data_IF_673284832929
#
_entry.id   IF_673284832929
#
_cell.length_a   1.000
_cell.length_b   1.000
_cell.length_c   1.000
_cell.angle_alpha   90.00
_cell.angle_beta   90.00
_cell.angle_gamma   90.00
#
_symmetry.space_group_name_H-M   'P 1'
#
loop_
_entity.id
_entity.type
_entity.pdbx_description
1 polymer ?
#
# COMPACT_ATOMS: atom_id res chain seq x y z
N UNK A 1 0.06 -8.66 10.86
CA UNK A 1 0.53 -9.99 10.53
C UNK A 1 -0.42 -9.84 8.44
N UNK A 2 -1.22 -9.08 8.57
CA UNK A 2 -1.67 -9.36 7.54
C UNK A 2 -1.61 -8.04 6.55
N UNK A 3 -0.52 -8.92 4.95
CA UNK A 3 0.32 -7.78 4.26
C UNK A 3 -1.08 -6.69 3.74
N UNK A 4 -1.88 -7.03 3.58
CA UNK A 4 -3.40 -6.60 2.14
C UNK A 4 -3.94 -5.71 3.11
N UNK A 5 -3.85 -5.73 4.57
CA UNK A 5 -4.62 -4.67 5.37
C UNK A 5 -3.34 -3.07 5.28
N UNK A 6 -2.06 -3.37 4.89
CA UNK A 6 -0.75 -1.99 5.22
C UNK A 6 -1.49 -1.98 3.68
N UNK A 7 -1.53 -2.56 2.76
CA UNK A 7 -1.47 -2.24 1.38
C UNK A 7 -2.89 -1.36 0.82
N UNK A 8 -3.88 -1.77 1.58
CA UNK A 8 -5.35 -0.88 1.46
C UNK A 8 -5.07 1.20 1.88
N UNK A 9 -4.33 0.79 3.10
CA UNK A 9 -4.34 1.73 3.52
C UNK A 9 -3.01 2.77 2.61
N UNK A 10 -1.53 2.42 1.98
CA UNK A 10 -0.92 3.19 1.86
C UNK A 10 0.07 1.76 0.78
N UNK A 11 -0.28 1.91 -0.19
CA UNK A 11 0.07 0.32 -1.45
C UNK A 11 1.47 1.09 -1.73
N UNK A 12 1.61 1.86 -1.94
CA UNK A 12 2.99 2.77 -2.90
C UNK A 12 4.43 2.84 -1.36
N UNK A 13 3.58 3.56 -0.46
CA UNK A 13 5.22 3.72 0.58
C UNK A 13 5.37 2.31 1.05
N UNK A 14 4.30 1.52 1.41
CA UNK A 14 4.89 0.06 2.22
C UNK A 14 5.53 -0.52 0.59
N UNK A 15 5.08 -0.82 -0.46
CA UNK A 15 5.85 -1.46 -1.57
C UNK A 15 7.13 -0.69 -1.50
N UNK A 16 7.38 0.24 -1.64
CA UNK A 16 8.80 0.56 -1.77
C UNK A 16 9.25 0.60 -0.42
N UNK A 17 8.97 0.60 0.98
CA UNK A 17 9.98 0.59 2.35
C UNK A 17 10.32 -1.06 2.34
N UNK A 18 9.09 -1.72 1.60
CA UNK A 18 9.28 -3.42 1.61
C UNK A 18 10.44 -3.78 0.81
N UNK A 19 10.13 -3.28 -0.60
CA UNK A 19 11.45 -3.48 -1.48
C UNK A 19 12.81 -2.69 -1.06
N UNK A 20 12.89 -1.54 -0.41
CA UNK A 20 14.24 -1.27 -0.13
C UNK A 20 14.93 -2.49 0.93
N UNK A 21 13.72 -2.65 2.22
CA UNK A 21 14.69 -3.47 2.82
C UNK A 21 15.18 -4.57 2.34
N UNK A 22 14.16 -5.79 1.18
CA UNK A 22 14.70 -6.66 0.88
C UNK A 22 15.60 -6.57 0.29
N UNK A 23 16.13 -5.37 -0.58
CA UNK A 23 17.42 -5.32 -1.50
C UNK A 23 18.62 -5.00 -0.76
N UNK A 24 18.33 -4.43 1.00
CA UNK A 24 19.90 -3.85 1.20
C UNK A 24 19.54 -4.55 2.93
N UNK A 25 18.82 -5.60 3.20
CA UNK A 25 18.52 -5.86 4.86
C UNK A 25 19.46 -6.94 5.10
N UNK A 26 19.64 -7.92 3.98
CA UNK A 26 21.11 -9.65 4.08
C UNK A 26 21.78 -9.28 5.14
N UNK A 27 23.08 -7.98 4.77
CA UNK A 27 23.60 -7.65 5.37
C UNK A 27 24.12 -7.69 6.35
N UNK A 28 22.86 -6.61 7.03
CA UNK A 28 22.76 -5.95 8.18
C UNK A 28 22.10 -7.15 8.83
N UNK A 29 21.90 -8.15 8.86
CA UNK A 29 20.62 -8.92 9.95
C UNK A 29 19.39 -8.79 9.53
N UNK A 30 18.45 -8.09 9.10
CA UNK A 30 17.54 -7.63 8.80
C UNK A 30 16.64 -8.97 8.30
N UNK A 31 15.76 -9.62 8.91
CA UNK A 31 14.97 -10.61 7.91
C UNK A 31 13.52 -10.08 8.05
N UNK A 32 12.49 -10.06 6.79
CA UNK A 32 11.22 -9.98 6.49
C UNK A 32 10.57 -10.97 6.35
N UNK A 33 9.59 -11.06 7.31
CA UNK A 33 8.22 -12.19 7.26
C UNK A 33 7.18 -11.27 6.89
N UNK A 34 6.23 -11.80 5.90
CA UNK A 34 4.94 -11.17 5.60
C UNK A 34 3.98 -12.49 4.87
N UNK A 35 3.08 -12.08 5.58
CA UNK A 35 1.59 -13.23 5.72
C UNK A 35 0.60 -12.22 5.34
N UNK A 36 -0.30 -13.22 4.08
CA UNK A 36 -1.75 -12.73 3.48
C UNK A 36 -2.73 -13.66 3.46
N UNK A 37 -3.71 -13.63 3.96
CA UNK A 37 -4.88 -14.05 3.68
C UNK A 37 -5.52 -13.94 2.16
N UNK A 38 -4.74 -12.44 1.83
CA UNK A 38 -5.83 -12.33 0.47
C UNK A 38 -4.44 -12.52 -0.71
N UNK A 39 -4.76 -13.89 -1.31
CA UNK A 39 -4.04 -13.65 -2.73
C UNK A 39 -4.20 -13.39 -3.96
N UNK A 40 -4.23 -11.50 -3.96
CA UNK A 40 -4.77 -10.95 -5.37
C UNK A 40 -3.54 -9.94 -5.58
N UNK A 41 -3.48 -9.93 -6.79
CA UNK A 41 -2.35 -9.34 -7.59
C UNK A 41 -2.21 -7.61 -6.82
N UNK A 42 -3.32 -7.29 -6.79
CA UNK A 42 -2.75 -6.23 -5.74
C UNK A 42 -2.05 -5.79 -4.17
N UNK A 43 -2.00 -7.05 -3.91
CA UNK A 43 -1.58 -7.35 -2.34
C UNK A 43 0.01 -8.22 -2.73
N UNK A 44 0.43 -8.79 -3.68
CA UNK A 44 0.94 -9.25 -3.88
C UNK A 44 1.94 -9.31 -5.54
N UNK A 45 2.00 -7.70 -5.57
CA UNK A 45 2.49 -7.28 -6.65
C UNK A 45 3.41 -7.84 -7.07
N UNK A 46 4.24 -7.39 -8.82
CA UNK A 46 5.33 -7.76 -9.31
C UNK A 46 6.41 -7.35 -8.59
N UNK A 47 7.10 -6.33 -7.94
CA UNK A 47 8.20 -5.80 -7.16
C UNK A 47 7.89 -6.72 -6.12
N UNK A 48 6.99 -6.94 -5.01
CA UNK A 48 6.89 -8.09 -4.28
C UNK A 48 7.48 -9.03 -4.40
N UNK A 49 7.09 -10.09 -5.53
CA UNK A 49 7.54 -11.18 -5.86
C UNK A 49 8.74 -11.30 -6.56
N UNK A 50 9.77 -9.72 -7.24
CA UNK A 50 10.83 -9.90 -7.16
C UNK A 50 11.64 -9.96 -6.13
N UNK A 51 11.72 -9.40 -5.09
CA UNK A 51 12.25 -8.58 -3.96
C UNK A 51 12.19 -10.01 -2.71
N UNK A 52 11.16 -10.86 -2.55
CA UNK A 52 10.94 -11.78 -2.35
C UNK A 52 10.84 -13.13 -2.67
N UNK A 53 11.79 -13.41 -3.17
CA UNK A 53 11.94 -15.17 -3.71
C UNK A 53 11.77 -16.38 -3.17
N UNK A 54 11.65 -16.34 -2.14
CA UNK A 54 11.39 -17.21 -0.54
C UNK A 54 10.06 -17.65 -0.54
N UNK A 55 9.15 -18.31 -1.10
CA UNK A 55 7.57 -18.68 -0.67
C UNK A 55 6.76 -19.75 -0.20
N UNK A 56 5.77 -19.29 0.82
CA UNK A 56 5.09 -20.59 1.52
C UNK A 56 4.13 -20.31 0.86
N UNK A 57 3.25 -21.22 0.10
CA UNK A 57 1.63 -21.24 -0.17
C UNK A 57 0.63 -22.36 0.82
N UNK A 58 0.04 -21.49 2.08
CA UNK A 58 -0.90 -22.89 2.30
C UNK A 58 -2.19 -23.04 1.43
N UNK A 59 -3.12 -23.93 1.79
CA UNK A 59 -4.46 -23.97 1.10
C UNK A 59 -4.68 -22.61 0.27
N UNK A 60 -5.07 -22.18 -1.14
CA UNK A 60 -5.82 -21.19 -1.27
C UNK A 60 -7.08 -21.68 -2.21
N UNK A 61 -7.78 -20.91 -2.16
CA UNK A 61 -9.33 -21.30 -3.18
C UNK A 61 -9.29 -21.24 -4.16
N UNK A 62 -8.40 -20.59 -5.45
CA UNK A 62 -8.54 -21.02 -6.78
C UNK A 62 -6.75 -20.99 -7.12
N UNK A 63 -6.86 -21.48 -8.58
CA UNK A 63 -5.48 -21.69 -9.15
C UNK A 63 -5.09 -20.58 -9.53
N UNK A 64 -6.01 -19.06 -9.55
CA UNK A 64 -5.63 -17.80 -9.60
C UNK A 64 -4.67 -17.49 -8.47
N UNK A 65 -5.27 -17.23 -7.16
CA UNK A 65 -4.19 -17.34 -5.81
C UNK A 65 -2.91 -18.20 -5.73
N UNK A 66 -3.20 -19.06 -6.39
CA UNK A 66 -1.95 -20.00 -6.35
C UNK A 66 -0.61 -19.34 -7.12
N UNK A 67 -1.39 -19.07 -8.27
CA UNK A 67 -0.29 -18.58 -9.65
C UNK A 67 0.22 -17.22 -9.06
N UNK A 68 -0.54 -16.59 -7.97
CA UNK A 68 -0.26 -15.05 -7.43
C UNK A 68 0.47 -15.32 -6.26
N UNK A 69 0.84 -16.04 -5.35
CA UNK A 69 1.73 -16.55 -4.73
C UNK A 69 3.26 -17.06 -4.87
N UNK A 70 2.64 -18.09 -5.49
CA UNK A 70 4.28 -19.28 -6.03
C UNK A 70 4.16 -19.39 -7.74
N UNK A 71 3.60 -18.53 -8.47
CA UNK A 71 4.14 -18.40 -9.93
C UNK A 71 3.52 -19.65 -10.78
N UNK A 72 3.08 -20.45 -10.00
CA UNK A 72 2.26 -21.80 -10.44
C UNK A 72 1.20 -22.21 -9.58
N UNK A 73 0.31 -23.20 -10.39
CA UNK A 73 -0.64 -24.15 -10.13
C UNK A 73 -0.43 -25.12 -8.66
N UNK A 74 -1.29 -25.92 -7.81
CA UNK A 74 -0.98 -26.77 -6.88
C UNK A 74 -1.56 -26.24 -5.57
N UNK A 75 -1.51 -24.94 -5.16
CA UNK A 75 -1.65 -24.36 -3.64
C UNK A 75 -3.43 -24.63 -3.55
N UNK A 76 -4.02 -24.64 -4.62
CA UNK A 76 -5.99 -25.13 -4.78
C UNK A 76 -5.91 -26.30 -4.47
N UNK A 77 -4.96 -27.20 -4.40
CA UNK A 77 -5.24 -28.87 -4.05
C UNK A 77 -4.30 -29.35 -3.17
N UNK A 78 -3.89 -28.05 -2.05
CA UNK A 78 -3.76 -28.04 -0.53
C UNK A 78 -4.91 -28.96 0.40
N UNK A 79 -4.49 -29.53 1.16
CA UNK A 79 -6.00 -30.32 2.09
C UNK A 79 -5.96 -29.46 3.15
N UNK A 80 -5.17 -28.39 3.27
CA UNK A 80 -5.56 -27.45 4.39
C UNK A 80 -4.62 -28.45 5.64
N UNK A 81 -5.13 -27.85 6.94
CA UNK A 81 -4.71 -27.79 8.30
C UNK A 81 -2.88 -28.26 8.21
N UNK A 82 -2.50 -27.52 7.48
CA UNK A 82 -0.88 -26.59 7.58
C UNK A 82 0.00 -27.72 6.84
N UNK A 83 -1.01 -27.90 5.45
CA UNK A 83 -0.92 -28.53 4.61
C UNK A 83 0.15 -27.40 3.16
N UNK A 84 0.84 -27.38 3.03
CA UNK A 84 1.52 -25.94 1.79
C UNK A 84 2.86 -26.66 1.82
N UNK A 85 3.18 -25.87 0.37
CA UNK A 85 4.15 -25.36 -0.64
C UNK A 85 5.21 -24.36 -0.27
N UNK A 86 5.97 -25.24 -0.73
CA UNK A 86 7.57 -24.20 -0.85
C UNK A 86 8.42 -24.00 -2.02
N UNK A 87 8.77 -22.89 -1.73
CA UNK A 87 9.46 -22.33 -2.86
C UNK A 87 10.93 -21.90 -1.79
N UNK A 88 11.69 -22.61 -1.68
CA UNK A 88 13.23 -22.30 -1.73
C UNK A 88 14.31 -21.16 -2.55
N UNK A 89 14.63 -20.24 -2.00
CA UNK A 89 15.37 -19.09 -2.81
C UNK A 89 16.46 -19.61 -4.15
N UNK A 90 16.32 -18.87 -5.17
CA UNK A 90 17.16 -19.34 -6.33
C UNK A 90 16.70 -20.27 -7.06
N UNK A 91 16.15 -21.23 -6.62
CA UNK A 91 15.38 -21.85 -7.86
C UNK A 91 13.33 -22.27 -7.75
N UNK A 92 13.37 -22.64 -8.82
CA UNK A 92 11.54 -22.72 -8.94
C UNK A 92 11.20 -24.35 -8.72
N UNK A 93 12.10 -25.01 -7.93
CA UNK A 93 11.31 -26.18 -6.98
C UNK A 93 10.80 -26.26 -6.13
N UNK A 94 9.32 -26.59 -6.50
CA UNK A 94 7.87 -27.01 -5.57
C UNK A 94 8.72 -27.88 -4.38
N UNK A 95 8.38 -27.78 -3.11
CA UNK A 95 8.33 -28.79 -2.68
C UNK A 95 6.70 -28.74 -1.69
N UNK A 96 6.01 -30.18 -1.36
CA UNK A 96 4.84 -29.72 -0.85
C UNK A 96 5.84 -30.50 0.89
N UNK A 97 4.92 -29.84 2.00
CA UNK A 97 6.01 -29.88 3.23
C UNK A 97 4.16 -29.76 4.38
N UNK A 98 4.18 -30.79 5.26
CA UNK A 98 3.42 -30.60 6.20
C UNK A 98 3.97 -30.01 7.64
N UNK A 99 3.09 -28.73 7.55
CA UNK A 99 3.36 -27.75 8.20
C UNK A 99 3.17 -28.72 9.99
N UNK A 100 3.62 -28.32 11.08
CA UNK A 100 4.08 -28.83 12.42
C UNK A 100 3.21 -27.85 12.95
N UNK A 101 1.98 -28.81 13.65
CA UNK A 101 0.81 -28.21 14.71
C UNK A 101 1.91 -27.79 15.76
N UNK A 102 1.27 -26.35 16.08
CA UNK A 102 1.49 -25.88 17.54
C UNK A 102 0.29 -24.97 18.42
N UNK A 103 0.02 -26.12 19.43
CA UNK A 103 -1.03 -25.30 19.79
C UNK A 103 -1.22 -24.01 20.61
N UNK A 104 -2.06 -23.31 20.94
CA UNK A 104 -1.77 -22.21 21.51
C UNK A 104 -1.59 -21.99 22.95
N UNK A 105 -1.87 -23.48 23.41
CA UNK A 105 -1.17 -23.83 25.49
C UNK A 105 0.29 -24.02 24.85
N UNK A 106 0.61 -24.62 23.77
CA UNK A 106 2.25 -24.63 23.90
C UNK A 106 2.61 -23.60 23.23
N UNK A 107 2.47 -22.34 22.55
CA UNK A 107 2.52 -20.99 22.22
C UNK A 107 2.90 -20.36 23.52
N UNK A 108 1.87 -20.25 24.36
CA UNK A 108 1.50 -19.75 25.24
C UNK A 108 2.75 -19.96 26.70
N UNK A 109 2.93 -21.16 26.39
CA UNK A 109 4.11 -22.03 27.80
C UNK A 109 5.49 -21.44 27.13
N UNK A 110 5.83 -21.69 25.76
CA UNK A 110 6.78 -21.24 25.67
C UNK A 110 6.92 -19.50 25.70
N UNK A 111 5.84 -18.66 25.43
CA UNK A 111 6.08 -17.15 26.02
C UNK A 111 6.82 -16.62 27.55
N UNK A 112 5.47 -17.31 28.21
CA UNK A 112 5.67 -17.45 29.48
C UNK A 112 7.51 -17.84 29.93
N UNK A 113 7.76 -19.07 29.50
CA UNK A 113 9.21 -19.75 29.40
C UNK A 113 10.16 -18.51 28.99
N UNK A 114 9.91 -17.48 28.09
CA UNK A 114 10.84 -16.54 27.53
C UNK A 114 11.00 -15.39 28.10
N UNK A 115 9.08 -15.10 29.19
CA UNK A 115 9.47 -14.06 29.70
C UNK A 115 10.30 -13.68 31.28
N UNK A 116 10.26 -15.23 30.93
CA UNK A 116 11.13 -15.20 32.68
C UNK A 116 12.77 -15.24 32.59
N UNK A 117 13.05 -15.29 31.53
CA UNK A 117 14.58 -15.22 31.31
C UNK A 117 14.91 -13.24 30.97
N UNK A 118 14.10 -12.71 30.60
CA UNK A 118 14.32 -11.26 30.17
C UNK A 118 12.92 -10.15 30.25
N UNK A 119 12.92 -9.48 30.88
CA UNK A 119 11.94 -8.34 30.32
C UNK A 119 12.27 -7.38 28.81
N UNK A 120 11.33 -7.08 28.07
CA UNK A 120 11.65 -6.58 26.85
C UNK A 120 12.30 -5.07 26.75
N UNK A 121 13.11 -4.90 26.20
CA UNK A 121 13.70 -3.56 26.15
C UNK A 121 13.26 -2.94 24.81
N UNK A 122 12.31 -1.96 24.94
CA UNK A 122 11.64 -1.35 23.89
C UNK A 122 12.27 -0.09 23.52
N UNK A 123 12.75 -0.23 22.27
CA UNK A 123 12.98 1.11 21.59
C UNK A 123 11.72 2.31 21.46
N UNK A 124 11.93 3.57 21.83
CA UNK A 124 10.80 4.35 21.79
C UNK A 124 10.87 4.72 20.52
N UNK A 125 11.93 5.14 19.75
CA UNK A 125 12.27 5.83 18.97
C UNK A 125 11.62 5.24 17.70
N UNK A 126 11.08 3.63 17.55
CA UNK A 126 10.62 2.83 16.56
C UNK A 126 9.28 3.63 16.13
N UNK A 127 8.48 3.68 17.86
CA UNK A 127 6.77 4.08 17.64
C UNK A 127 6.85 5.96 16.61
N UNK A 128 8.26 7.05 17.65
CA UNK A 128 8.18 8.20 17.39
C UNK A 128 8.61 8.42 16.37
N UNK A 129 8.90 7.83 15.19
CA UNK A 129 9.44 7.45 13.52
C UNK A 129 7.80 7.51 13.07
N UNK A 130 7.53 6.58 13.16
CA UNK A 130 5.59 6.53 12.91
C UNK A 130 5.06 7.85 12.39
N UNK A 131 5.17 8.66 13.99
CA UNK A 131 4.44 9.89 14.27
C UNK A 131 4.94 11.39 13.19
N UNK A 132 6.09 10.93 13.10
CA UNK A 132 6.42 12.23 12.23
C UNK A 132 6.59 11.85 10.97
N UNK A 133 6.38 10.39 10.65
CA UNK A 133 6.98 9.71 8.96
C UNK A 133 5.08 10.15 8.53
N UNK A 134 4.20 10.38 9.58
CA UNK A 134 2.74 10.41 9.40
C UNK A 134 2.39 12.08 9.09
N UNK A 135 3.53 12.82 9.81
CA UNK A 135 3.57 14.58 9.63
C UNK A 135 4.31 14.83 7.98
N UNK A 136 5.04 14.29 7.98
CA UNK A 136 5.94 14.63 6.23
C UNK A 136 4.85 14.34 5.45
N UNK A 137 3.97 13.27 5.39
CA UNK A 137 3.23 12.65 4.60
C UNK A 137 2.15 14.05 4.17
N UNK A 138 1.76 15.00 5.75
CA UNK A 138 0.71 16.07 5.27
C UNK A 138 1.15 17.54 5.01
N UNK A 139 2.69 17.17 5.25
CA UNK A 139 3.55 18.20 5.09
C UNK A 139 4.83 18.03 3.46
N UNK A 140 4.64 17.22 2.47
CA UNK A 140 4.73 16.83 0.93
C UNK A 140 3.78 17.56 0.12
N UNK A 141 2.74 18.10 0.66
CA UNK A 141 1.77 18.78 -0.26
C UNK A 141 1.52 20.41 0.57
N UNK A 142 2.29 20.99 0.50
CA UNK A 142 2.46 22.32 0.97
C UNK A 142 3.01 22.83 0.25
N UNK A 143 2.76 23.45 -0.71
CA UNK A 143 0.68 23.57 -1.11
C UNK A 143 0.58 24.50 -2.44
N UNK A 144 1.32 24.18 -3.53
CA UNK A 144 1.10 25.14 -4.97
C UNK A 144 1.24 23.65 -6.22
N UNK A 145 0.43 23.11 -6.54
CA UNK A 145 0.48 22.81 -7.72
C UNK A 145 0.84 23.20 -9.01
N UNK A 146 2.16 23.16 -9.73
CA UNK A 146 2.53 24.24 -10.34
C UNK A 146 1.26 24.55 -11.82
N UNK A 147 0.49 23.82 -12.10
CA UNK A 147 -0.74 24.14 -12.88
C UNK A 147 -1.59 24.59 -12.36
N UNK A 148 -1.75 25.06 -10.95
CA UNK A 148 -2.96 25.70 -9.95
C UNK A 148 -3.36 27.09 -10.54
N UNK A 149 -2.39 27.72 -10.80
CA UNK A 149 -2.45 29.26 -11.72
C UNK A 149 -3.24 28.87 -13.05
N UNK A 150 -2.22 28.39 -13.67
CA UNK A 150 -3.37 28.17 -15.30
C UNK A 150 -4.49 27.50 -15.13
N UNK A 151 -5.12 26.30 -13.86
CA UNK A 151 -5.88 26.23 -13.69
C UNK A 151 -7.54 27.12 -13.57
N UNK A 152 -6.79 28.03 -12.65
CA UNK A 152 -7.86 29.16 -12.17
C UNK A 152 -7.76 30.24 -12.95
N UNK A 153 -6.81 30.36 -13.90
CA UNK A 153 -7.12 30.82 -14.97
C UNK A 153 -8.50 30.59 -16.14
N UNK A 154 -7.93 29.28 -17.00
CA UNK A 154 -8.79 27.75 -17.39
C UNK A 154 -9.95 28.17 -16.50
N UNK A 155 -10.49 28.05 -15.57
CA UNK A 155 -12.04 27.94 -14.83
C UNK A 155 -12.69 29.34 -14.87
N UNK A 156 -11.77 30.40 -14.41
CA UNK A 156 -12.41 31.60 -14.49
C UNK A 156 -12.60 32.63 -15.83
N UNK A 157 -12.28 32.01 -16.29
CA UNK A 157 -12.47 32.21 -18.04
C UNK A 157 -13.93 31.31 -19.15
N UNK A 158 -14.08 30.26 -18.29
CA UNK A 158 -14.68 29.61 -18.86
C UNK A 158 -16.05 29.80 -17.73
N UNK A 159 -16.03 30.09 -16.70
CA UNK A 159 -17.42 30.33 -15.95
C UNK A 159 -17.86 28.88 -15.00
N UNK A 160 -17.31 27.94 -15.25
CA UNK A 160 -17.73 26.66 -14.67
C UNK A 160 -16.67 25.18 -14.66
N UNK A 161 -16.76 24.66 -13.29
CA UNK A 161 -15.41 23.83 -12.55
C UNK A 161 -15.71 22.72 -12.73
N UNK A 162 -15.15 21.74 -13.15
CA UNK A 162 -15.01 19.91 -12.75
C UNK A 162 -13.99 19.41 -12.70
N UNK A 163 -13.97 18.54 -12.16
CA UNK A 163 -12.45 17.61 -12.47
C UNK A 163 -12.43 16.86 -13.55
N UNK A 164 -13.14 16.79 -14.57
CA UNK A 164 -13.28 16.29 -15.73
C UNK A 164 -12.61 17.19 -16.95
N UNK A 165 -13.27 18.85 -16.78
CA UNK A 165 -12.70 19.80 -17.27
C UNK A 165 -11.22 20.24 -17.45
N UNK A 166 -11.01 20.75 -15.99
CA UNK A 166 -9.32 20.48 -15.56
C UNK A 166 -8.69 19.08 -16.31
N UNK A 167 -8.94 18.31 -16.32
CA UNK A 167 -8.10 17.03 -16.42
C UNK A 167 -7.86 17.12 -17.99
N UNK A 168 -9.39 17.42 -19.04
CA UNK A 168 -8.92 17.54 -20.47
C UNK A 168 -7.90 18.38 -20.85
N UNK A 169 -8.32 19.85 -20.49
CA UNK A 169 -7.74 20.81 -20.99
C UNK A 169 -6.14 20.79 -20.68
N UNK A 170 -5.78 20.66 -18.95
CA UNK A 170 -4.85 21.13 -18.82
C UNK A 170 -3.87 19.30 -18.94
N UNK A 171 -4.58 18.06 -19.65
CA UNK A 171 -3.95 17.01 -19.56
C UNK A 171 -2.97 16.48 -18.62
N UNK A 172 -4.05 16.13 -17.19
CA UNK A 172 -3.47 16.03 -16.08
C UNK A 172 -4.07 14.67 -15.63
N UNK A 173 -3.46 13.94 -15.00
CA UNK A 173 -4.37 12.53 -14.31
C UNK A 173 -5.62 12.55 -13.27
N UNK A 174 -6.21 12.40 -13.11
CA UNK A 174 -7.85 12.22 -11.98
C UNK A 174 -7.43 13.27 -10.76
N UNK A 175 -6.49 12.34 -10.68
CA UNK A 175 -6.07 12.57 -8.68
C UNK A 175 -5.43 13.88 -8.71
N UNK A 176 -5.00 14.57 -9.70
CA UNK A 176 -4.31 16.02 -9.89
C UNK A 176 -5.62 16.63 -9.93
N UNK A 177 -6.19 16.56 -11.27
CA UNK A 177 -7.44 17.21 -11.47
C UNK A 177 -8.49 17.41 -9.98
N UNK A 178 -8.48 16.12 -9.78
CA UNK A 178 -9.18 16.47 -8.17
C UNK A 178 -8.58 17.88 -7.17
N UNK A 179 -7.53 17.10 -6.63
CA UNK A 179 -6.75 17.91 -5.54
C UNK A 179 -6.88 19.30 -6.29
N UNK A 180 -6.57 19.81 -7.14
CA UNK A 180 -6.61 21.16 -7.66
C UNK A 180 -7.61 21.74 -7.37
N UNK A 181 -8.90 21.17 -7.99
CA UNK A 181 -9.99 21.11 -7.84
C UNK A 181 -10.47 21.74 -6.12
N UNK A 182 -10.55 20.26 -5.47
CA UNK A 182 -10.30 20.79 -3.50
C UNK A 182 -10.15 21.39 -3.14
N UNK A 183 -8.93 22.06 -3.61
CA UNK A 183 -8.26 23.42 -3.34
C UNK A 183 -8.53 24.57 -3.42
N UNK A 184 -8.96 24.68 -4.74
CA UNK A 184 -10.13 25.77 -5.00
C UNK A 184 -11.30 25.94 -4.26
N UNK A 185 -11.85 25.05 -3.43
CA UNK A 185 -13.23 24.91 -3.13
C UNK A 185 -12.38 25.36 -1.79
N UNK A 186 -11.50 25.07 -1.42
CA UNK A 186 -10.97 25.71 -0.12
C UNK A 186 -10.87 26.40 0.24
N UNK A 187 -10.06 27.47 -1.18
CA UNK A 187 -9.84 28.59 -1.12
C UNK A 187 -10.73 29.27 -1.49
N UNK A 188 -12.19 28.94 -1.65
CA UNK A 188 -13.19 29.59 -1.95
C UNK A 188 -13.46 30.22 -3.05
N UNK A 189 -12.49 29.79 -4.38
CA UNK A 189 -12.17 30.02 -5.84
C UNK A 189 -13.73 29.41 -6.42
N UNK A 190 -13.56 28.50 -6.17
CA UNK A 190 -15.37 27.73 -6.45
C UNK A 190 -16.25 26.86 -5.77
N UNK A 191 -17.58 27.20 -5.45
CA UNK A 191 -18.25 26.69 -4.88
C UNK A 191 -18.41 25.29 -4.36
N UNK A 192 -19.04 24.61 -3.69
CA UNK A 192 -19.20 23.34 -3.09
C UNK A 192 -19.45 22.59 -4.01
N UNK A 193 -19.37 21.13 -4.35
CA UNK A 193 -19.75 20.23 -4.98
C UNK A 193 -21.48 19.39 -4.95
N UNK A 194 -21.61 20.54 -5.97
CA UNK A 194 -23.82 19.89 -6.21
C UNK A 194 -23.58 18.44 -7.28
N UNK A 195 -22.55 17.28 -6.72
CA UNK A 195 -22.66 16.12 -7.11
C UNK A 195 -22.81 15.79 -8.91
N UNK A 196 -23.59 15.85 -10.03
CA UNK A 196 -22.98 15.77 -11.52
C UNK A 196 -22.72 16.82 -11.88
N UNK A 197 -23.46 17.77 -10.91
CA UNK A 197 -23.22 19.42 -12.41
C UNK A 197 -21.48 19.99 -12.01
N UNK A 198 -21.52 21.36 -12.53
CA UNK A 198 -19.62 21.38 -12.50
C UNK A 198 -20.30 22.73 -11.86
N UNK A 199 -19.24 22.86 -11.00
CA UNK A 199 -19.31 23.99 -9.62
C UNK A 199 -18.89 24.81 -10.24
N UNK A 200 -19.79 26.08 -9.32
CA UNK A 200 -19.92 27.37 -9.63
C UNK A 200 -18.64 28.35 -9.54
N UNK A 201 -17.71 28.93 -10.09
CA UNK A 201 -16.74 29.61 -9.78
C UNK A 201 -17.20 30.72 -9.26
N UNK A 202 -16.32 31.37 -8.38
CA UNK A 202 -16.86 32.45 -7.31
C UNK A 202 -15.93 33.95 -7.49
N UNK A 203 -14.70 33.63 -8.25
CA UNK A 203 -14.35 34.64 -8.76
C UNK A 203 -14.36 35.44 -10.33
N UNK A 204 -13.78 36.40 -10.30
CA UNK A 204 -13.98 37.34 -11.44
C UNK A 204 -12.95 37.12 -12.18
N UNK A 205 -13.14 37.07 -13.26
CA UNK A 205 -12.24 36.87 -14.39
C UNK A 205 -10.96 37.69 -14.23
N UNK A 206 -9.79 37.32 -13.72
CA UNK A 206 -8.50 37.80 -13.72
C UNK A 206 -8.22 38.78 -14.68
N UNK A 207 -7.66 40.21 -14.26
CA UNK A 207 -7.19 41.04 -15.42
C UNK A 207 -6.03 40.24 -16.50
N UNK A 208 -5.84 40.39 -17.52
CA UNK A 208 -4.87 40.08 -18.57
C UNK A 208 -3.72 40.83 -18.04
#
# INVERSE_FOLDING_TARGET
DELADLMMVAPRDVEESLTRLAQMARAAGIHLIIATQRPSVDVITGLIKANFPTRISFQVSSKIGSRTIIDQQGAEKLLGAGDMLFIPPGTSKLSRIHGAYVSDKEISRIVDFVKMQAQPAYDSSIEKFALAAAQTQHDEDDGFDEKYDEAVALISELGQASISLVQRYMKIGYNRAARIIEKMEAEGVVGPSDGAKPRKVLIRKLPR
#
